data_IF_204299528310
#
_entry.id   IF_204299528310
#
_cell.length_a   1.000
_cell.length_b   1.000
_cell.length_c   1.000
_cell.angle_alpha   90.00
_cell.angle_beta   90.00
_cell.angle_gamma   90.00
#
_symmetry.space_group_name_H-M   'P 1'
#
loop_
_entity.id
_entity.type
_entity.pdbx_description
1 polymer ?
#
# COMPACT_ATOMS: atom_id res chain seq x y z
N UNK A 1 -14.63 12.60 2.22
CA UNK A 1 -14.89 13.65 2.71
C UNK A 1 -16.40 14.10 2.86
N UNK A 2 -16.28 13.01 4.32
CA UNK A 2 -17.74 13.80 5.64
C UNK A 2 -16.91 13.37 6.78
N UNK A 3 -16.77 14.45 7.69
CA UNK A 3 -16.16 14.34 9.19
C UNK A 3 -14.75 13.46 9.38
N UNK A 4 -13.61 14.12 8.41
CA UNK A 4 -12.38 13.90 8.44
C UNK A 4 -11.43 15.21 8.62
N UNK A 5 -12.49 15.99 9.43
CA UNK A 5 -11.37 17.41 10.01
C UNK A 5 -12.28 18.21 10.74
N UNK A 6 -12.29 18.00 11.87
CA UNK A 6 -12.18 19.37 13.28
C UNK A 6 -12.01 20.48 12.87
N UNK A 7 -11.59 20.94 11.96
CA UNK A 7 -11.41 22.50 10.95
C UNK A 7 -12.51 22.76 11.20
N UNK A 8 -12.95 24.30 11.55
CA UNK A 8 -13.52 25.30 11.88
C UNK A 8 -14.08 25.86 10.82
N UNK A 9 -13.80 25.29 9.47
CA UNK A 9 -14.09 25.63 7.88
C UNK A 9 -14.11 24.59 6.82
N UNK A 10 -14.10 23.44 7.43
CA UNK A 10 -14.68 22.48 6.33
C UNK A 10 -16.13 22.65 5.99
N UNK A 11 -16.34 23.05 4.90
CA UNK A 11 -17.84 23.32 4.05
C UNK A 11 -18.47 22.51 4.29
N UNK A 12 -19.86 22.56 5.24
CA UNK A 12 -20.42 20.59 5.38
C UNK A 12 -21.44 20.59 4.18
N UNK A 13 -20.72 19.72 3.30
CA UNK A 13 -20.87 19.40 2.14
C UNK A 13 -21.82 18.08 2.34
N UNK A 14 -21.83 17.46 3.77
CA UNK A 14 -23.37 16.60 3.86
C UNK A 14 -24.78 17.55 3.49
N UNK A 15 -24.65 18.96 3.68
CA UNK A 15 -26.20 19.91 3.98
C UNK A 15 -26.34 20.08 1.59
N UNK A 16 -25.05 20.27 1.37
CA UNK A 16 -25.25 20.16 0.29
C UNK A 16 -25.64 19.59 -0.61
N UNK A 17 -24.98 17.97 -0.81
CA UNK A 17 -24.97 16.77 -1.13
C UNK A 17 -26.67 16.42 -0.75
N UNK A 18 -27.18 16.33 0.35
CA UNK A 18 -28.59 15.83 0.72
C UNK A 18 -29.71 16.26 -0.19
N UNK A 19 -29.81 17.38 -0.93
CA UNK A 19 -30.98 17.40 -1.84
C UNK A 19 -30.43 16.76 -3.00
N UNK A 20 -29.63 16.38 -3.67
CA UNK A 20 -29.83 15.83 -5.12
C UNK A 20 -29.16 14.01 -4.84
N UNK A 21 -28.89 13.57 -3.42
CA UNK A 21 -29.36 12.70 -2.92
C UNK A 21 -30.97 12.01 -2.93
N UNK A 22 -31.46 12.94 -2.64
CA UNK A 22 -32.44 12.64 -2.25
C UNK A 22 -33.45 12.97 -3.36
N UNK A 23 -33.06 13.35 -4.43
CA UNK A 23 -33.97 13.46 -6.01
C UNK A 23 -33.57 12.45 -6.62
N UNK A 24 -32.67 11.87 -5.99
CA UNK A 24 -31.68 10.67 -6.90
C UNK A 24 -30.62 11.06 -8.14
N UNK A 25 -30.46 12.50 -7.90
CA UNK A 25 -29.66 13.15 -9.28
C UNK A 25 -28.26 12.78 -9.21
N UNK A 26 -27.91 12.09 -7.69
CA UNK A 26 -26.61 12.21 -7.78
C UNK A 26 -26.65 10.21 -6.82
N UNK A 27 -25.85 9.40 -7.40
CA UNK A 27 -25.15 8.64 -7.27
C UNK A 27 -23.63 8.29 -6.48
N UNK A 28 -23.71 8.08 -5.40
CA UNK A 28 -21.82 7.81 -4.92
C UNK A 28 -22.18 6.56 -4.14
N UNK A 29 -20.78 5.88 -3.79
CA UNK A 29 -20.53 4.93 -3.25
C UNK A 29 -19.55 5.73 -2.10
N UNK A 30 -20.12 5.81 -0.63
CA UNK A 30 -19.01 5.85 -0.30
C UNK A 30 -17.94 5.41 1.15
N UNK A 31 -16.73 4.84 1.28
CA UNK A 31 -15.75 4.10 1.98
C UNK A 31 -16.15 4.77 3.27
N UNK A 32 -16.12 4.03 4.58
CA UNK A 32 -15.91 5.14 5.77
C UNK A 32 -15.31 3.67 6.97
N UNK A 33 -14.93 3.69 8.15
CA UNK A 33 -15.32 2.99 9.51
C UNK A 33 -16.41 2.47 9.65
N UNK A 34 -16.95 1.57 10.61
CA UNK A 34 -18.22 0.92 11.45
C UNK A 34 -18.30 2.52 12.10
N UNK A 35 -17.51 3.04 12.67
CA UNK A 35 -17.46 3.65 14.01
C UNK A 35 -17.63 4.99 13.29
N UNK A 36 -17.33 5.72 12.10
CA UNK A 36 -17.74 6.81 11.32
C UNK A 36 -18.97 6.99 10.82
N UNK A 37 -19.52 5.63 10.08
CA UNK A 37 -20.73 5.15 9.89
C UNK A 37 -21.75 6.20 10.90
N UNK A 38 -21.57 4.90 11.77
CA UNK A 38 -22.54 5.51 13.55
C UNK A 38 -22.74 6.56 13.22
N UNK A 39 -20.90 7.21 13.71
CA UNK A 39 -21.55 8.93 14.36
C UNK A 39 -22.10 9.81 13.22
N UNK A 40 -22.07 9.42 11.96
CA UNK A 40 -22.39 10.39 10.65
C UNK A 40 -23.06 10.25 10.10
N UNK A 41 -23.64 9.04 9.83
CA UNK A 41 -24.70 8.32 8.88
C UNK A 41 -26.00 8.09 9.22
N UNK A 42 -25.70 7.01 10.66
CA UNK A 42 -26.79 6.46 11.21
C UNK A 42 -27.93 7.42 11.82
N UNK A 43 -26.89 8.20 12.87
CA UNK A 43 -27.54 9.45 13.26
C UNK A 43 -28.54 10.27 12.89
N UNK A 44 -28.49 10.16 11.14
CA UNK A 44 -29.03 10.87 10.26
C UNK A 44 -30.29 10.43 9.60
N UNK A 45 -31.44 10.69 10.13
CA UNK A 45 -32.54 9.84 9.41
C UNK A 45 -32.49 9.94 7.53
N UNK A 46 -32.25 11.45 7.03
CA UNK A 46 -32.22 11.37 5.86
C UNK A 46 -31.11 10.81 5.00
N UNK A 47 -29.71 10.64 5.50
CA UNK A 47 -28.73 9.95 5.08
C UNK A 47 -29.36 8.55 5.14
N UNK A 48 -29.40 7.95 6.22
CA UNK A 48 -29.39 6.62 6.78
C UNK A 48 -30.79 5.79 5.94
N UNK A 49 -31.41 6.46 5.50
CA UNK A 49 -32.99 5.83 4.28
C UNK A 49 -31.75 6.01 3.03
N UNK A 50 -30.82 6.71 2.63
CA UNK A 50 -30.40 6.95 1.46
C UNK A 50 -29.62 5.86 0.99
N UNK A 51 -28.44 5.42 1.75
CA UNK A 51 -27.08 4.84 1.86
C UNK A 51 -27.41 3.43 2.18
N UNK A 52 -27.40 2.35 1.53
CA UNK A 52 -27.60 0.70 1.99
C UNK A 52 -25.73 0.34 2.15
N UNK A 53 -25.78 0.51 3.82
CA UNK A 53 -24.35 -0.34 4.18
C UNK A 53 -23.95 -1.72 3.86
N UNK A 54 -22.91 -1.83 3.21
CA UNK A 54 -22.39 -2.99 2.73
C UNK A 54 -21.04 -2.97 3.65
N UNK A 55 -20.99 -4.16 4.08
CA UNK A 55 -19.80 -4.75 5.77
C UNK A 55 -18.73 -5.38 4.34
N UNK A 56 -17.47 -4.53 4.50
CA UNK A 56 -16.58 -5.00 4.11
C UNK A 56 -15.38 -5.57 4.96
N UNK A 57 -15.45 -6.94 4.99
CA UNK A 57 -14.62 -7.38 6.20
C UNK A 57 -13.02 -7.33 5.80
N UNK A 58 -12.19 -8.08 6.36
CA UNK A 58 -10.57 -8.66 6.25
C UNK A 58 -10.75 -9.81 5.26
N UNK A 59 -10.31 -10.24 4.74
CA UNK A 59 -10.63 -10.96 4.20
C UNK A 59 -9.52 -12.41 4.60
N UNK A 60 -10.19 -13.80 4.59
CA UNK A 60 -9.48 -15.08 4.97
C UNK A 60 -8.40 -14.82 4.31
N UNK A 61 -7.67 -15.84 5.01
CA UNK A 61 -5.78 -16.31 4.53
C UNK A 61 -5.95 -16.65 3.10
N UNK A 62 -6.67 -17.70 2.76
CA UNK A 62 -7.07 -18.04 1.60
C UNK A 62 -7.32 -16.86 0.14
N UNK A 63 -8.17 -16.04 0.68
CA UNK A 63 -8.70 -14.95 -0.61
C UNK A 63 -7.77 -14.55 -0.60
N UNK A 64 -7.08 -14.26 0.62
CA UNK A 64 -5.62 -12.68 0.49
C UNK A 64 -4.88 -12.90 -0.14
N UNK A 65 -4.57 -14.37 -0.35
CA UNK A 65 -3.63 -14.94 -1.09
C UNK A 65 -3.82 -14.87 -2.48
N UNK A 66 -5.20 -15.71 -3.01
CA UNK A 66 -5.47 -15.18 -4.39
C UNK A 66 -5.63 -13.73 -4.50
N UNK A 67 -6.29 -12.78 -4.18
CA UNK A 67 -6.12 -11.24 -4.50
C UNK A 67 -4.83 -10.84 -4.76
N UNK A 68 -3.55 -11.41 -4.03
CA UNK A 68 -2.15 -10.99 -4.27
C UNK A 68 -1.98 -11.61 -5.18
N UNK A 69 -2.21 -12.88 -5.90
CA UNK A 69 -2.13 -13.63 -6.74
C UNK A 69 -2.64 -12.90 -8.39
N UNK A 70 -3.52 -12.64 -8.13
CA UNK A 70 -4.46 -11.19 -9.01
C UNK A 70 -3.74 -10.10 -9.34
N UNK A 71 -2.96 -9.12 -7.98
CA UNK A 71 -2.20 -8.48 -8.32
C UNK A 71 -1.17 -8.45 -8.74
N UNK A 72 -0.54 -10.19 -8.54
CA UNK A 72 1.10 -10.18 -8.79
C UNK A 72 2.04 -10.19 -10.46
N UNK A 73 0.94 -10.09 -11.04
CA UNK A 73 1.75 -9.15 -12.84
C UNK A 73 2.40 -8.13 -12.94
N UNK A 74 1.34 -7.41 -12.04
CA UNK A 74 1.29 -5.82 -12.03
C UNK A 74 2.40 -5.13 -11.39
N UNK A 75 2.73 -6.03 -10.22
CA UNK A 75 4.53 -5.59 -9.57
C UNK A 75 5.41 -6.58 -10.28
N UNK A 76 4.95 -7.80 -10.89
CA UNK A 76 6.19 -8.11 -11.77
C UNK A 76 6.63 -7.19 -12.39
N UNK A 77 6.02 -6.82 -13.10
CA UNK A 77 5.96 -5.92 -14.44
C UNK A 77 6.45 -4.41 -14.46
N UNK A 78 6.24 -4.02 -13.28
CA UNK A 78 6.03 -2.92 -12.26
C UNK A 78 7.72 -2.52 -12.14
N UNK A 79 8.17 -4.01 -11.41
CA UNK A 79 9.73 -3.74 -10.79
C UNK A 79 10.16 -4.86 -11.28
N UNK A 80 9.99 -5.39 -12.90
CA UNK A 80 10.86 -6.57 -13.62
C UNK A 80 11.65 -7.42 -12.94
N UNK A 81 10.54 -8.05 -11.66
CA UNK A 81 10.97 -9.46 -11.09
C UNK A 81 10.23 -10.56 -11.45
N UNK A 82 10.30 -11.89 -10.77
CA UNK A 82 9.33 -12.35 -10.87
C UNK A 82 9.19 -12.81 -9.13
N UNK A 83 7.43 -13.10 -8.84
CA UNK A 83 7.33 -13.27 -7.54
C UNK A 83 6.83 -14.79 -7.42
N UNK A 84 7.48 -15.44 -6.65
CA UNK A 84 6.94 -17.18 -6.83
C UNK A 84 5.64 -17.01 -5.48
N UNK A 85 5.20 -18.08 -5.67
CA UNK A 85 4.00 -18.77 -4.87
C UNK A 85 4.55 -18.45 -3.48
N UNK A 86 5.77 -19.21 -2.86
CA UNK A 86 5.81 -19.16 -1.89
C UNK A 86 5.98 -17.79 -1.49
N UNK A 87 6.43 -17.01 -1.44
CA UNK A 87 6.71 -15.67 -1.57
C UNK A 87 5.76 -15.01 -1.41
N UNK A 88 4.40 -14.52 -1.87
CA UNK A 88 3.32 -14.19 -2.05
C UNK A 88 2.39 -15.40 -0.39
N UNK A 89 2.91 -16.59 -0.24
CA UNK A 89 2.19 -17.41 1.24
C UNK A 89 3.22 -16.50 2.21
N UNK A 90 4.27 -16.26 2.34
CA UNK A 90 4.90 -15.99 3.14
C UNK A 90 4.98 -14.54 3.48
N UNK A 91 4.33 -14.23 2.60
CA UNK A 91 3.91 -12.16 2.89
C UNK A 91 2.79 -12.10 3.42
N UNK A 92 1.44 -13.17 3.21
CA UNK A 92 0.33 -13.50 4.12
C UNK A 92 0.39 -13.48 5.33
N UNK A 93 1.29 -14.84 5.32
CA UNK A 93 1.71 -15.26 6.61
C UNK A 93 2.18 -14.33 7.46
N UNK A 94 3.55 -13.35 7.20
CA UNK A 94 3.85 -13.15 7.94
C UNK A 94 3.71 -11.26 8.79
N UNK A 95 2.76 -11.30 7.45
CA UNK A 95 2.22 -9.91 7.77
C UNK A 95 0.84 -9.89 8.97
N UNK A 96 0.18 -10.83 8.54
CA UNK A 96 -0.97 -11.61 9.26
C UNK A 96 -0.39 -11.42 10.90
N UNK A 97 0.58 -12.54 10.86
CA UNK A 97 1.39 -12.67 12.57
C UNK A 97 1.98 -11.24 12.77
N UNK A 98 2.63 -10.48 12.13
CA UNK A 98 3.69 -9.81 12.93
C UNK A 98 2.99 -8.29 12.51
N UNK A 99 2.81 -8.13 11.81
CA UNK A 99 1.76 -7.03 11.54
C UNK A 99 0.37 -6.70 11.84
N UNK A 100 0.32 -5.82 13.07
CA UNK A 100 -1.01 -6.44 13.82
C UNK A 100 -2.33 -4.75 13.80
N UNK A 101 -1.85 -3.97 13.09
CA UNK A 101 -2.34 -2.64 13.19
C UNK A 101 -2.87 -2.42 11.69
N UNK A 102 -2.99 -3.55 10.56
CA UNK A 102 -3.28 -2.95 9.00
C UNK A 102 -3.81 -4.74 8.89
N UNK A 103 -5.21 -4.59 8.58
CA UNK A 103 -5.85 -5.59 8.06
C UNK A 103 -4.97 -6.17 6.49
N UNK A 104 -5.40 -7.74 6.01
CA UNK A 104 -5.14 -7.90 5.10
C UNK A 104 -6.01 -7.68 3.73
N UNK A 105 -5.57 -7.05 2.76
CA UNK A 105 -4.77 -7.77 2.35
C UNK A 105 -3.47 -6.93 2.05
N UNK A 106 -3.94 -5.70 2.79
CA UNK A 106 -2.85 -4.39 2.42
C UNK A 106 -1.81 -4.45 2.74
N UNK A 107 -0.93 -5.20 4.20
CA UNK A 107 -0.26 -5.13 4.43
C UNK A 107 0.49 -6.17 4.12
N UNK A 108 0.03 -6.99 3.29
CA UNK A 108 1.00 -8.18 2.66
C UNK A 108 1.22 -7.63 1.31
N UNK A 109 0.57 -6.67 0.64
CA UNK A 109 0.72 -6.17 -0.23
C UNK A 109 1.77 -5.18 -0.16
N UNK A 110 2.23 -4.44 0.87
CA UNK A 110 2.70 -3.79 1.12
C UNK A 110 5.13 -4.37 1.45
N UNK A 111 4.51 -5.53 1.90
CA UNK A 111 5.47 -6.23 1.84
C UNK A 111 6.27 -6.80 0.97
N UNK A 112 5.41 -7.11 -0.13
CA UNK A 112 5.82 -7.50 -1.27
C UNK A 112 6.29 -6.26 -2.01
N UNK A 113 5.63 -5.24 -2.44
CA UNK A 113 5.87 -4.10 -3.03
C UNK A 113 7.59 -3.40 -2.70
N UNK A 114 7.90 -3.51 -1.21
CA UNK A 114 8.67 -2.98 -0.45
C UNK A 114 10.37 -4.24 -1.10
N UNK A 115 9.47 -5.64 -0.41
CA UNK A 115 10.50 -6.45 -1.10
C UNK A 115 10.97 -6.37 -2.62
N UNK A 116 10.11 -6.19 -3.37
CA UNK A 116 10.29 -5.84 -4.90
C UNK A 116 11.21 -5.10 -5.31
N UNK A 117 10.99 -3.58 -4.57
CA UNK A 117 11.26 -2.62 -4.79
C UNK A 117 12.74 -2.91 -4.31
N UNK A 118 13.34 -3.66 -3.44
CA UNK A 118 14.44 -3.56 -2.52
C UNK A 118 15.04 -4.55 -4.09
N UNK A 119 15.05 -5.51 -4.26
CA UNK A 119 15.64 -6.38 -5.09
C UNK A 119 15.97 -5.58 -6.16
N UNK A 120 15.01 -5.05 -6.62
CA UNK A 120 15.27 -4.13 -8.09
C UNK A 120 16.47 -3.00 -7.52
N UNK A 121 16.67 -2.38 -6.45
CA UNK A 121 17.56 -1.14 -6.44
C UNK A 121 19.14 -2.54 -6.49
N UNK A 122 18.78 -3.58 -5.64
CA UNK A 122 20.07 -4.51 -5.43
C UNK A 122 20.68 -5.01 -6.76
N UNK A 123 19.54 -5.34 -7.64
CA UNK A 123 19.93 -5.50 -9.17
C UNK A 123 20.19 -4.48 -10.02
N UNK A 124 20.47 -3.35 -9.81
CA UNK A 124 21.01 -2.53 -11.03
C UNK A 124 22.47 -1.88 -9.87
N UNK A 125 22.69 -2.02 -8.56
CA UNK A 125 24.20 -1.69 -7.97
C UNK A 125 24.99 -2.76 -8.41
N UNK A 126 26.38 -2.85 -8.55
CA UNK A 126 27.33 -3.48 -8.64
C UNK A 126 27.52 -4.50 -7.69
N UNK A 127 27.79 -6.00 -8.13
CA UNK A 127 27.86 -7.12 -7.08
C UNK A 127 28.91 -6.36 -6.42
N UNK A 128 28.57 -6.74 -4.81
CA UNK A 128 29.46 -6.57 -3.73
C UNK A 128 30.76 -6.71 -3.97
N UNK A 129 31.22 -8.15 -4.42
CA UNK A 129 32.53 -8.48 -4.74
C UNK A 129 32.93 -7.88 -5.92
N UNK A 130 32.19 -7.53 -7.15
CA UNK A 130 32.87 -6.36 -8.11
C UNK A 130 33.48 -4.65 -6.98
N UNK A 131 32.13 -4.42 -6.30
CA UNK A 131 32.46 -2.92 -5.80
C UNK A 131 33.75 -2.83 -4.55
N UNK A 132 33.83 -4.29 -3.97
CA UNK A 132 35.25 -4.83 -2.86
C UNK A 132 36.37 -4.53 -3.86
N UNK A 133 36.43 -5.26 -5.22
CA UNK A 133 37.21 -5.26 -6.14
C UNK A 133 37.72 -3.96 -6.79
N UNK A 134 36.60 -3.19 -7.03
CA UNK A 134 36.89 -1.64 -7.34
C UNK A 134 37.82 -0.41 -6.43
N UNK A 135 37.49 -0.88 -4.94
CA UNK A 135 37.50 -0.13 -3.58
C UNK A 135 39.22 -0.35 -4.08
N UNK A 136 39.51 -1.55 -4.06
CA UNK A 136 40.87 -2.34 -3.60
C UNK A 136 41.61 -2.09 -5.32
N UNK A 137 41.20 -1.75 -6.27
CA UNK A 137 41.91 -1.21 -7.85
C UNK A 137 41.98 0.48 -7.25
N UNK A 138 41.27 0.68 -6.79
CA UNK A 138 41.37 2.74 -6.82
C UNK A 138 42.30 2.66 -6.02
N UNK A 139 42.20 2.05 -4.34
CA UNK A 139 43.45 2.13 -3.68
C UNK A 139 45.02 2.05 -4.57
N UNK A 140 45.13 1.06 -4.98
CA UNK A 140 46.67 0.88 -5.85
C UNK A 140 46.56 1.84 -6.64
N UNK A 141 45.85 2.01 -7.59
CA UNK A 141 45.81 3.32 -8.77
C UNK A 141 46.66 4.75 -7.76
N UNK A 142 45.91 4.87 -6.72
CA UNK A 142 46.42 5.92 -5.86
C UNK A 142 47.35 5.56 -5.61
N UNK A 143 47.67 4.39 -4.84
CA UNK A 143 49.30 4.15 -4.35
C UNK A 143 50.50 4.51 -5.38
N UNK A 144 50.18 3.88 -6.59
CA UNK A 144 50.79 3.75 -7.88
C UNK A 144 51.45 5.61 -7.95
N UNK A 145 50.45 5.96 -8.25
CA UNK A 145 50.38 7.91 -8.33
C UNK A 145 51.03 8.18 -7.50
N UNK A 146 51.10 7.84 -5.95
CA UNK A 146 51.60 8.65 -5.11
C UNK A 146 53.07 7.92 -5.03
N UNK A 147 53.36 6.76 -5.44
CA UNK A 147 54.80 6.17 -5.68
C UNK A 147 55.24 7.08 -7.08
N UNK A 148 55.31 7.48 -7.72
CA UNK A 148 55.69 8.43 -9.40
C UNK A 148 55.89 9.63 -8.59
N UNK A 149 55.12 10.16 -7.97
CA UNK A 149 55.22 11.68 -7.18
C UNK A 149 56.37 12.01 -6.43
N UNK A 150 57.16 10.92 -6.40
CA UNK A 150 58.39 10.67 -5.09
C UNK A 150 59.72 10.53 -5.92
#
# INVERSE_FOLDING_TARGET
MVGAGSAEGAIDASNMMKPSLARGELQCIGATTESEYRKYIEKDSALEKRFQSVLVTEPDYSTAIEMIKALRPRYESHHKIQISDEAVEAAVRLSQRYVTERLLPDKAVDLIDEAASKIRIDSQSLPSDLKETQIDLQQLENEEEAAVLN
#
